data_IF_947676890152
#
_entry.id   IF_947676890152
#
_cell.length_a   1.000
_cell.length_b   1.000
_cell.length_c   1.000
_cell.angle_alpha   90.00
_cell.angle_beta   90.00
_cell.angle_gamma   90.00
#
_symmetry.space_group_name_H-M   'P 1'
#
loop_
_entity.id
_entity.type
_entity.pdbx_description
1 polymer ?
#
# COMPACT_ATOMS: atom_id res chain seq x y z
N UNK A 1 29.22 -8.82 71.42
CA UNK A 1 29.46 -9.56 69.85
C UNK A 1 27.41 -8.74 69.01
N UNK A 2 26.91 -8.46 70.27
CA UNK A 2 25.30 -7.22 70.02
C UNK A 2 25.80 -6.40 69.64
N UNK A 3 27.34 -5.04 70.19
CA UNK A 3 27.50 -3.96 69.52
C UNK A 3 27.99 -4.00 68.57
N UNK A 4 28.05 -5.05 67.75
CA UNK A 4 28.91 -4.94 66.45
C UNK A 4 27.81 -5.24 65.33
N UNK A 5 26.36 -5.53 66.05
CA UNK A 5 25.40 -5.79 64.53
C UNK A 5 24.54 -4.50 64.69
N UNK A 6 24.38 -4.03 65.68
CA UNK A 6 23.54 -2.64 65.72
C UNK A 6 24.60 -1.39 64.83
N UNK A 7 25.90 -1.71 64.90
CA UNK A 7 26.53 0.07 64.04
C UNK A 7 26.57 -0.64 62.87
N UNK A 8 26.56 -2.14 62.06
CA UNK A 8 26.53 -2.88 60.61
C UNK A 8 24.67 -2.34 60.62
N UNK A 9 24.21 -2.42 61.26
CA UNK A 9 21.89 -2.42 60.50
C UNK A 9 22.13 -0.54 60.62
N UNK A 10 22.76 0.33 61.45
CA UNK A 10 22.59 1.87 61.39
C UNK A 10 23.08 2.14 60.18
N UNK A 11 24.36 2.18 60.19
CA UNK A 11 25.17 2.05 58.51
C UNK A 11 24.41 1.72 57.23
N UNK A 12 23.71 0.60 57.32
CA UNK A 12 23.22 0.31 56.15
C UNK A 12 21.41 1.15 55.94
N UNK A 13 20.99 1.29 57.07
CA UNK A 13 19.37 2.21 56.92
C UNK A 13 20.34 3.71 56.97
N UNK A 14 21.30 4.33 56.84
CA UNK A 14 22.10 5.60 56.53
C UNK A 14 22.59 5.44 55.06
N UNK A 15 23.10 4.39 54.66
CA UNK A 15 22.71 3.87 53.28
C UNK A 15 21.95 4.10 52.64
N UNK A 16 20.26 3.75 53.39
CA UNK A 16 19.58 3.22 52.35
C UNK A 16 18.67 4.81 52.32
N UNK A 17 19.30 5.40 53.92
CA UNK A 17 18.37 7.32 53.52
C UNK A 17 18.96 8.29 52.87
N UNK A 18 20.25 7.91 52.83
CA UNK A 18 21.05 8.35 51.60
C UNK A 18 21.05 8.69 50.44
N UNK A 19 20.23 7.06 49.99
CA UNK A 19 20.13 6.78 48.39
C UNK A 19 18.63 7.22 48.06
N UNK A 20 17.75 7.87 48.74
CA UNK A 20 16.31 8.04 48.59
C UNK A 20 16.16 9.71 48.31
N UNK A 21 17.07 10.69 48.89
CA UNK A 21 16.73 11.38 48.31
C UNK A 21 16.79 12.56 47.67
N UNK A 22 17.60 12.32 46.39
CA UNK A 22 18.09 12.98 45.33
C UNK A 22 17.61 12.55 43.96
N UNK A 23 15.87 13.40 44.04
CA UNK A 23 15.47 12.70 42.59
C UNK A 23 16.49 13.19 41.50
N UNK A 24 16.99 12.62 40.81
CA UNK A 24 17.60 12.15 39.79
C UNK A 24 17.06 13.19 38.79
N UNK A 25 17.46 14.40 38.52
CA UNK A 25 16.88 15.56 37.71
C UNK A 25 17.30 14.97 36.52
N UNK A 26 15.89 14.42 36.06
CA UNK A 26 16.34 13.73 34.81
C UNK A 26 16.82 14.76 33.74
N UNK A 27 17.81 14.90 33.75
CA UNK A 27 18.33 15.31 32.58
C UNK A 27 18.26 15.31 31.72
N UNK A 28 17.23 16.12 30.25
CA UNK A 28 17.06 15.95 29.49
C UNK A 28 17.52 15.29 28.36
N UNK A 29 17.90 14.20 27.84
CA UNK A 29 18.44 13.54 27.14
C UNK A 29 18.18 14.43 25.76
N UNK A 30 19.97 14.54 25.07
CA UNK A 30 19.78 15.10 23.75
C UNK A 30 21.18 14.14 23.05
N UNK A 31 20.59 14.17 21.60
CA UNK A 31 21.74 14.08 20.77
C UNK A 31 23.19 14.61 20.66
N UNK A 32 24.07 13.86 21.25
CA UNK A 32 25.48 14.44 21.30
C UNK A 32 26.10 14.63 19.73
N UNK A 33 26.71 15.75 19.50
CA UNK A 33 27.06 16.45 18.25
C UNK A 33 28.20 16.19 17.91
N UNK A 34 28.80 14.81 17.93
CA UNK A 34 30.17 14.43 17.85
C UNK A 34 30.52 15.03 16.69
N UNK A 35 32.09 15.15 16.27
CA UNK A 35 33.16 15.61 15.41
C UNK A 35 32.57 15.08 14.02
N UNK A 36 32.27 13.49 14.26
CA UNK A 36 32.10 12.23 12.97
C UNK A 36 30.74 13.09 12.91
N UNK A 37 29.41 13.08 13.00
CA UNK A 37 28.11 13.53 12.51
C UNK A 37 28.49 15.04 12.27
N UNK A 38 29.54 15.62 12.76
CA UNK A 38 29.61 17.04 12.20
C UNK A 38 30.20 17.06 10.77
N UNK A 39 31.47 16.22 10.53
CA UNK A 39 31.64 15.42 9.14
C UNK A 39 31.15 15.17 8.17
N UNK A 40 29.78 14.11 8.37
CA UNK A 40 29.29 13.82 7.67
C UNK A 40 28.17 15.00 7.03
N UNK A 41 27.49 15.84 7.68
CA UNK A 41 26.84 16.57 7.61
C UNK A 41 27.34 18.11 6.74
N UNK A 42 28.66 18.25 6.92
CA UNK A 42 29.58 19.24 6.25
C UNK A 42 29.66 18.26 4.76
N UNK A 43 30.41 17.27 4.21
CA UNK A 43 30.10 16.53 3.50
C UNK A 43 29.33 16.23 2.53
N UNK A 44 28.38 16.27 3.13
CA UNK A 44 26.80 15.75 2.36
C UNK A 44 26.27 17.30 1.52
N UNK A 45 26.39 18.19 2.53
CA UNK A 45 26.04 19.52 2.38
C UNK A 45 27.06 20.19 1.23
N UNK A 46 28.31 19.78 1.09
CA UNK A 46 29.99 20.21 0.37
C UNK A 46 29.50 19.50 -0.88
N UNK A 47 29.43 18.52 -0.94
CA UNK A 47 29.13 17.40 -2.29
C UNK A 47 27.90 17.57 -2.91
N UNK A 48 26.93 17.93 -2.23
CA UNK A 48 25.65 18.33 -3.08
C UNK A 48 25.56 19.54 -3.27
N UNK A 49 26.24 20.58 -3.12
CA UNK A 49 26.36 21.87 -3.11
C UNK A 49 27.81 22.24 -4.35
N UNK A 50 28.47 21.82 -4.47
CA UNK A 50 29.32 21.27 -5.30
C UNK A 50 28.40 20.73 -6.46
N UNK A 51 28.10 19.30 -6.50
CA UNK A 51 27.01 18.68 -7.73
C UNK A 51 26.01 19.61 -8.22
N UNK A 52 25.76 20.86 -7.56
CA UNK A 52 24.47 21.46 -7.60
C UNK A 52 25.40 22.82 -8.94
N UNK A 53 26.28 23.51 -7.90
CA UNK A 53 27.18 24.43 -8.87
C UNK A 53 27.38 23.64 -10.11
N UNK A 54 27.98 22.77 -10.13
CA UNK A 54 28.70 21.65 -11.14
C UNK A 54 27.33 21.95 -12.46
N UNK A 55 26.45 21.17 -12.17
CA UNK A 55 25.41 21.07 -13.04
C UNK A 55 24.67 22.33 -13.50
N UNK A 56 24.36 23.21 -12.51
CA UNK A 56 23.87 24.70 -13.13
C UNK A 56 25.21 25.22 -14.05
N UNK A 57 26.07 25.03 -13.86
CA UNK A 57 27.40 25.31 -14.97
C UNK A 57 27.31 24.54 -16.26
N UNK A 58 26.42 23.32 -16.49
CA UNK A 58 26.41 22.64 -17.60
C UNK A 58 27.18 21.39 -18.00
N UNK A 59 28.41 21.52 -16.68
CA UNK A 59 29.82 20.58 -16.54
C UNK A 59 28.87 19.24 -15.82
N UNK A 60 28.21 18.40 -17.05
CA UNK A 60 27.59 17.04 -16.55
C UNK A 60 28.86 15.94 -16.19
N UNK A 61 29.79 16.28 -16.74
CA UNK A 61 30.68 15.20 -16.56
C UNK A 61 31.10 15.44 -15.05
N UNK A 62 31.45 16.96 -15.07
CA UNK A 62 32.03 16.82 -13.46
C UNK A 62 31.19 16.69 -12.26
N UNK A 63 29.97 17.13 -12.76
CA UNK A 63 28.80 16.96 -12.19
C UNK A 63 28.76 15.55 -11.46
N UNK A 64 28.54 14.71 -12.48
CA UNK A 64 28.45 12.77 -12.29
C UNK A 64 29.74 12.47 -11.52
N UNK A 65 30.77 12.55 -12.00
CA UNK A 65 32.30 11.91 -11.48
C UNK A 65 32.20 12.89 -9.96
N UNK A 66 31.59 13.84 -9.59
CA UNK A 66 31.17 14.30 -8.10
C UNK A 66 30.27 13.35 -7.16
N UNK A 67 29.39 13.02 -8.21
CA UNK A 67 28.51 12.48 -7.52
C UNK A 67 29.06 10.70 -7.41
N UNK A 68 29.72 9.86 -8.25
CA UNK A 68 30.40 9.07 -7.94
C UNK A 68 31.34 8.65 -6.53
N UNK A 69 32.20 9.35 -6.75
CA UNK A 69 33.21 9.87 -6.24
C UNK A 69 32.36 9.85 -4.49
N UNK A 70 31.81 11.18 -4.16
CA UNK A 70 31.16 11.06 -2.91
C UNK A 70 30.07 10.09 -2.36
N UNK A 71 29.33 9.60 -3.32
CA UNK A 71 28.46 8.55 -3.14
C UNK A 71 28.66 7.34 -2.85
N UNK A 72 30.02 6.61 -3.61
CA UNK A 72 30.92 5.34 -3.61
C UNK A 72 31.35 5.78 -2.62
N UNK A 73 33.13 6.58 -3.18
CA UNK A 73 34.11 6.13 -2.26
C UNK A 73 34.29 6.56 -0.81
N UNK A 74 33.52 8.17 -0.84
CA UNK A 74 33.46 8.69 0.36
C UNK A 74 32.45 8.32 1.75
N UNK A 75 31.06 7.93 1.10
CA UNK A 75 30.12 6.97 1.17
C UNK A 75 30.63 5.67 2.25
N UNK A 76 31.43 4.96 1.61
CA UNK A 76 31.48 3.43 1.86
C UNK A 76 32.72 3.48 3.23
N UNK A 77 33.60 5.12 3.11
CA UNK A 77 34.51 5.10 4.24
C UNK A 77 33.87 5.82 5.32
N UNK A 78 33.29 6.41 5.19
CA UNK A 78 31.94 6.97 6.21
C UNK A 78 31.33 6.13 6.79
N UNK A 79 30.79 4.90 6.26
CA UNK A 79 30.06 3.74 6.58
C UNK A 79 30.99 3.07 7.79
N UNK A 80 32.58 2.76 7.18
CA UNK A 80 33.58 1.93 8.00
C UNK A 80 33.77 3.32 9.19
N UNK A 81 33.67 4.26 9.37
CA UNK A 81 33.99 4.95 9.94
C UNK A 81 32.99 4.95 11.22
N UNK A 82 31.53 4.96 10.54
CA UNK A 82 30.56 5.17 11.45
C UNK A 82 30.28 3.77 12.67
N UNK A 83 31.09 2.65 11.92
CA UNK A 83 31.22 1.20 12.88
C UNK A 83 31.96 1.24 14.16
N UNK A 84 32.99 2.46 13.98
CA UNK A 84 33.49 3.00 15.32
C UNK A 84 33.29 3.73 15.93
N UNK A 85 31.58 3.99 15.97
CA UNK A 85 31.07 4.95 16.72
C UNK A 85 30.64 4.23 18.24
N UNK A 86 30.28 3.08 18.07
CA UNK A 86 30.15 2.02 19.40
C UNK A 86 31.65 1.76 19.71
N UNK A 87 32.82 1.66 19.21
CA UNK A 87 34.04 1.13 19.65
C UNK A 87 35.15 1.69 19.27
N UNK A 88 35.25 3.19 19.53
CA UNK A 88 36.16 3.94 19.02
C UNK A 88 37.24 3.71 19.35
N UNK A 89 39.01 3.77 18.93
CA UNK A 89 39.39 3.89 19.82
C UNK A 89 40.00 5.25 20.21
N UNK A 90 41.09 5.14 21.52
CA UNK A 90 40.90 6.15 22.35
C UNK A 90 42.08 6.84 21.89
N UNK A 91 42.74 6.57 20.73
CA UNK A 91 43.53 7.97 19.41
C UNK A 91 42.64 8.95 19.45
N UNK A 92 41.87 8.99 18.73
CA UNK A 92 40.71 9.93 17.86
C UNK A 92 39.67 10.69 18.52
N UNK A 93 39.70 10.49 20.10
CA UNK A 93 38.80 11.17 20.81
C UNK A 93 37.74 12.44 20.30
N UNK A 94 38.46 13.11 19.67
CA UNK A 94 37.75 14.82 19.29
C UNK A 94 36.80 13.93 18.31
N UNK A 95 36.69 13.38 17.43
CA UNK A 95 35.94 12.62 16.16
C UNK A 95 34.82 12.16 17.00
N UNK A 96 34.82 11.25 17.89
CA UNK A 96 33.76 9.75 18.52
C UNK A 96 33.26 10.74 19.57
N UNK A 97 34.10 11.37 20.94
CA UNK A 97 33.51 11.27 22.00
C UNK A 97 33.16 12.72 22.26
N UNK A 98 34.14 13.80 21.66
CA UNK A 98 33.73 15.36 21.57
C UNK A 98 32.13 15.84 20.93
N UNK A 99 31.52 16.43 22.27
CA UNK A 99 30.45 16.75 22.29
C UNK A 99 30.96 18.48 21.32
N UNK A 100 30.32 18.47 20.36
CA UNK A 100 30.37 19.94 19.58
C UNK A 100 29.15 20.98 20.06
N UNK A 101 27.85 20.60 20.56
CA UNK A 101 26.67 21.16 20.36
C UNK A 101 26.87 22.48 21.44
N UNK A 102 28.10 22.39 22.55
CA UNK A 102 28.40 23.80 22.73
C UNK A 102 28.96 24.82 22.13
N UNK A 103 29.70 24.32 21.40
CA UNK A 103 30.33 25.43 20.26
C UNK A 103 29.59 25.37 19.00
N UNK A 104 28.61 24.70 18.51
CA UNK A 104 28.03 25.15 17.24
C UNK A 104 26.88 25.92 18.18
N UNK A 105 26.65 26.13 19.77
CA UNK A 105 24.77 26.92 19.96
C UNK A 105 25.39 28.05 20.36
N UNK A 106 27.28 27.89 20.48
CA UNK A 106 27.63 29.26 20.81
C UNK A 106 28.08 30.05 19.53
N UNK A 107 27.67 29.75 18.18
CA UNK A 107 28.21 29.89 17.35
C UNK A 107 26.92 30.79 17.06
N UNK A 108 25.96 29.99 16.72
CA UNK A 108 24.22 30.14 16.35
C UNK A 108 23.89 31.49 17.31
N UNK A 109 24.19 31.31 18.52
CA UNK A 109 23.57 32.38 19.46
C UNK A 109 24.65 32.56 20.41
N UNK A 110 25.53 33.78 20.16
CA UNK A 110 26.72 33.72 21.15
C UNK A 110 26.14 34.87 22.74
N UNK A 111 25.04 35.01 22.92
CA UNK A 111 24.56 35.62 23.59
C UNK A 111 23.89 34.53 24.88
N UNK A 112 23.57 33.11 24.23
CA UNK A 112 23.14 31.74 25.44
C UNK A 112 24.01 31.53 25.90
N UNK A 113 25.08 32.23 26.34
CA UNK A 113 26.22 31.55 26.97
C UNK A 113 26.37 31.65 28.30
N UNK A 114 25.41 31.38 29.20
CA UNK A 114 25.32 31.51 30.67
C UNK A 114 24.37 30.59 31.52
N UNK A 115 25.11 29.25 32.22
CA UNK A 115 24.90 28.50 33.17
C UNK A 115 24.25 27.28 32.41
N UNK A 116 25.56 25.96 32.40
CA UNK A 116 24.89 25.03 32.63
C UNK A 116 26.21 24.10 33.15
N UNK A 117 26.78 23.77 34.21
CA UNK A 117 27.89 23.24 34.87
C UNK A 117 27.43 21.59 34.71
N UNK A 118 27.63 20.44 33.69
CA UNK A 118 27.11 19.47 33.53
C UNK A 118 27.70 18.57 34.08
N UNK A 119 27.32 17.68 35.32
CA UNK A 119 27.90 16.35 35.74
C UNK A 119 27.85 15.01 34.29
N UNK A 120 28.87 14.44 34.43
CA UNK A 120 28.89 13.49 33.24
C UNK A 120 28.04 12.38 34.19
N UNK A 121 27.16 12.13 33.31
CA UNK A 121 26.54 10.95 33.53
C UNK A 121 27.21 9.49 33.01
N UNK A 122 27.31 8.91 32.92
CA UNK A 122 27.80 7.48 32.83
C UNK A 122 26.74 6.73 32.44
N UNK A 123 26.05 6.43 31.45
CA UNK A 123 25.10 5.49 30.85
C UNK A 123 25.50 3.93 30.99
N UNK A 124 25.42 3.41 31.84
CA UNK A 124 25.33 1.89 31.35
C UNK A 124 24.33 1.19 30.52
N UNK A 125 24.83 1.72 28.97
CA UNK A 125 24.26 1.05 27.74
C UNK A 125 23.92 0.05 27.39
N UNK A 126 24.91 -0.85 28.44
CA UNK A 126 25.43 -2.65 27.63
C UNK A 126 24.36 -3.75 27.61
N UNK A 127 23.21 -2.99 28.00
CA UNK A 127 22.17 -4.25 28.09
C UNK A 127 20.82 -4.21 27.44
N UNK A 128 20.59 -3.45 26.75
CA UNK A 128 19.55 -3.04 25.81
C UNK A 128 19.06 -3.68 24.76
N UNK A 129 20.10 -3.97 23.87
CA UNK A 129 20.12 -4.48 22.21
C UNK A 129 20.09 -5.70 21.86
N UNK A 130 19.56 -6.61 23.08
CA UNK A 130 19.93 -8.39 22.22
C UNK A 130 19.38 -8.93 21.75
N UNK A 131 17.56 -7.98 21.72
CA UNK A 131 16.83 -8.75 20.83
C UNK A 131 15.03 -7.83 20.28
N UNK A 132 15.64 -6.65 19.96
CA UNK A 132 14.96 -5.76 18.64
C UNK A 132 15.21 -6.68 17.80
N UNK A 133 13.66 -7.33 17.02
CA UNK A 133 13.57 -7.62 15.85
C UNK A 133 13.20 -5.97 15.15
N UNK A 134 13.72 -6.12 13.74
CA UNK A 134 13.11 -4.67 12.98
C UNK A 134 12.03 -4.02 13.00
N UNK A 135 11.72 -3.08 13.79
CA UNK A 135 10.44 -2.62 13.77
C UNK A 135 10.37 -1.74 12.73
N UNK A 136 9.32 -1.87 11.87
CA UNK A 136 8.88 -1.08 10.93
C UNK A 136 8.42 0.12 11.46
N UNK A 137 8.70 1.30 11.86
CA UNK A 137 8.66 2.59 13.17
C UNK A 137 7.54 3.94 12.08
N UNK A 138 7.41 4.31 12.12
CA UNK A 138 6.87 5.80 11.44
C UNK A 138 8.05 6.82 10.68
N UNK A 139 9.03 6.70 11.66
CA UNK A 139 10.32 7.66 11.01
C UNK A 139 11.12 6.66 9.63
N UNK A 140 10.77 5.65 9.53
CA UNK A 140 11.09 4.26 8.73
C UNK A 140 10.43 4.53 7.33
N UNK A 141 8.80 4.87 7.47
CA UNK A 141 7.99 5.02 6.39
C UNK A 141 8.15 6.08 6.04
N UNK A 142 8.90 7.35 7.20
CA UNK A 142 8.24 8.91 6.52
C UNK A 142 9.80 8.54 5.50
N UNK A 143 10.36 8.28 5.59
CA UNK A 143 11.95 8.31 4.89
C UNK A 143 11.82 7.97 3.48
N UNK A 144 11.37 6.69 3.94
CA UNK A 144 10.94 5.73 2.47
C UNK A 144 9.62 6.09 1.36
N UNK A 145 8.70 6.82 2.26
CA UNK A 145 7.98 7.59 1.08
C UNK A 145 8.61 8.88 0.61
N UNK A 146 9.51 9.86 1.28
CA UNK A 146 10.12 10.62 1.17
C UNK A 146 10.84 10.64 0.05
N UNK A 147 11.83 9.54 0.02
CA UNK A 147 12.47 8.88 -1.13
C UNK A 147 11.94 8.56 -2.42
N UNK A 148 10.73 7.76 -2.33
CA UNK A 148 10.15 6.81 -3.48
C UNK A 148 9.34 8.42 -4.22
N UNK A 149 8.57 9.49 -3.41
CA UNK A 149 8.17 10.60 -3.87
C UNK A 149 9.26 11.26 -4.47
N UNK A 150 9.92 11.77 -3.89
CA UNK A 150 11.21 12.39 -4.67
C UNK A 150 11.48 11.68 -5.88
N UNK A 151 12.30 10.58 -5.85
CA UNK A 151 12.26 9.94 -6.75
C UNK A 151 11.38 10.35 -7.93
N UNK A 152 9.93 9.59 -7.84
CA UNK A 152 9.32 9.84 -8.82
C UNK A 152 9.36 10.73 -9.24
N UNK A 153 8.80 12.30 -8.66
CA UNK A 153 8.75 13.54 -8.85
C UNK A 153 10.08 13.91 -9.91
N UNK A 154 11.08 13.69 -9.40
CA UNK A 154 12.67 13.77 -10.28
C UNK A 154 12.30 13.02 -11.56
N UNK A 155 11.87 11.85 -11.91
CA UNK A 155 11.51 10.89 -12.62
C UNK A 155 10.84 11.71 -13.34
N UNK A 156 9.51 12.04 -13.06
CA UNK A 156 8.89 12.45 -14.12
C UNK A 156 9.11 13.85 -14.62
N UNK A 157 9.54 14.83 -13.98
CA UNK A 157 10.34 16.18 -14.30
C UNK A 157 11.45 15.74 -15.52
N UNK A 158 12.51 15.20 -15.18
CA UNK A 158 13.16 14.62 -16.49
C UNK A 158 12.65 13.92 -17.91
N UNK A 159 11.64 12.67 -17.51
CA UNK A 159 11.05 12.89 -18.45
C UNK A 159 10.23 13.98 -19.49
N UNK A 160 9.58 14.89 -18.71
CA UNK A 160 9.02 15.75 -19.70
C UNK A 160 10.41 17.25 -20.13
N UNK A 161 11.61 16.52 -19.81
CA UNK A 161 12.44 17.46 -20.90
C UNK A 161 13.11 18.83 -19.76
N UNK A 162 12.74 19.15 -18.80
CA UNK A 162 13.21 19.50 -17.63
C UNK A 162 14.84 19.53 -17.50
N UNK A 163 15.65 20.26 -17.26
CA UNK A 163 16.70 19.53 -16.80
C UNK A 163 17.48 20.56 -15.70
N UNK A 164 16.67 21.43 -15.06
CA UNK A 164 16.87 22.45 -13.68
C UNK A 164 16.29 21.93 -12.52
N UNK A 165 15.21 21.66 -13.15
CA UNK A 165 13.99 21.31 -11.72
C UNK A 165 14.64 19.78 -11.05
N UNK A 166 15.03 18.91 -12.09
CA UNK A 166 15.23 17.61 -11.29
C UNK A 166 16.99 18.00 -10.56
N UNK A 167 17.41 18.49 -11.37
CA UNK A 167 19.04 19.13 -10.88
C UNK A 167 18.59 19.74 -9.19
N UNK A 168 17.76 20.43 -8.96
CA UNK A 168 17.63 21.53 -8.24
C UNK A 168 16.87 20.77 -6.98
N UNK A 169 15.51 19.67 -7.48
CA UNK A 169 15.34 18.68 -6.45
C UNK A 169 16.24 17.47 -5.82
N UNK A 170 17.04 17.23 -6.42
CA UNK A 170 18.15 16.06 -6.18
C UNK A 170 19.04 16.84 -4.85
N UNK A 171 19.92 18.40 -5.36
CA UNK A 171 20.14 19.28 -4.46
C UNK A 171 19.41 19.56 -2.97
N UNK A 172 18.32 19.79 -2.85
CA UNK A 172 17.04 19.83 -1.82
C UNK A 172 16.56 18.50 -1.17
N UNK A 173 16.80 17.29 -1.25
CA UNK A 173 16.40 16.65 -1.14
C UNK A 173 17.57 15.62 -0.73
N UNK A 174 18.64 15.83 -1.65
CA UNK A 174 20.24 14.84 -0.45
C UNK A 174 20.99 15.85 0.26
N UNK A 175 20.73 17.24 -0.18
CA UNK A 175 21.26 17.96 1.35
C UNK A 175 20.68 18.78 2.49
N UNK A 176 19.27 19.15 2.36
CA UNK A 176 18.72 19.86 3.37
C UNK A 176 18.00 18.63 3.95
N UNK A 177 16.77 17.72 3.36
CA UNK A 177 16.16 16.56 3.76
C UNK A 177 17.04 15.61 4.46
N UNK A 178 17.73 15.20 3.55
CA UNK A 178 19.01 14.42 4.15
C UNK A 178 19.47 14.64 4.94
N UNK A 179 19.85 15.71 5.38
CA UNK A 179 20.46 15.92 6.62
C UNK A 179 19.71 16.37 7.90
N UNK A 180 18.01 16.94 7.49
CA UNK A 180 16.76 17.14 8.57
C UNK A 180 16.82 15.56 8.90
N UNK A 181 16.37 14.62 8.11
CA UNK A 181 16.09 13.32 8.44
C UNK A 181 17.14 12.17 9.74
N UNK A 182 18.67 12.82 8.84
CA UNK A 182 19.84 12.35 9.33
C UNK A 182 19.48 12.85 10.88
N UNK A 183 19.47 14.29 11.61
CA UNK A 183 19.27 14.56 12.46
C UNK A 183 18.02 14.27 13.22
N UNK A 184 16.79 13.86 12.85
CA UNK A 184 15.83 13.17 13.58
C UNK A 184 15.88 12.11 13.69
N UNK A 185 16.76 11.06 12.78
CA UNK A 185 16.93 9.75 13.18
C UNK A 185 17.53 9.55 14.39
N UNK A 186 18.31 10.42 14.80
CA UNK A 186 19.37 10.59 16.18
C UNK A 186 18.49 10.16 17.33
N UNK A 187 17.33 10.99 17.14
CA UNK A 187 16.44 10.43 18.57
C UNK A 187 15.71 9.05 18.17
N UNK A 188 16.02 8.22 17.53
CA UNK A 188 15.33 7.12 17.30
C UNK A 188 16.59 6.23 18.86
N UNK A 189 17.34 6.40 18.60
CA UNK A 189 18.00 6.16 19.75
C UNK A 189 18.10 6.65 21.49
N UNK A 190 16.78 7.22 21.55
CA UNK A 190 16.56 8.51 22.56
C UNK A 190 16.17 7.30 23.37
N UNK A 191 16.53 7.61 24.63
CA UNK A 191 16.29 6.97 26.29
C UNK A 191 14.95 6.96 26.59
N UNK A 192 14.68 8.87 26.68
CA UNK A 192 13.41 9.31 27.29
C UNK A 192 12.21 9.16 26.18
N UNK A 193 12.34 8.17 24.89
CA UNK A 193 11.54 8.05 24.25
C UNK A 193 10.51 9.38 23.76
N UNK A 194 11.28 10.83 23.13
CA UNK A 194 10.55 11.53 23.33
C UNK A 194 9.67 11.89 22.20
N UNK A 195 9.93 11.22 21.39
CA UNK A 195 8.61 10.70 20.02
C UNK A 195 8.39 9.22 19.46
N UNK A 196 7.43 8.99 20.71
CA UNK A 196 7.14 7.35 20.36
C UNK A 196 6.55 7.19 19.56
N UNK A 197 5.14 7.96 19.19
CA UNK A 197 4.91 7.75 18.05
C UNK A 197 5.57 7.58 15.99
N UNK A 198 6.66 8.25 16.74
CA UNK A 198 7.97 8.13 15.41
C UNK A 198 8.15 6.76 15.91
N UNK A 199 8.66 6.51 16.69
CA UNK A 199 10.22 5.62 16.80
C UNK A 199 9.89 4.14 17.11
N UNK A 200 8.53 4.07 17.78
CA UNK A 200 7.97 3.14 18.98
C UNK A 200 7.16 2.42 18.82
N UNK A 201 6.09 3.04 17.77
CA UNK A 201 4.79 2.57 17.48
C UNK A 201 5.13 1.34 16.36
N UNK A 202 5.00 0.40 16.13
CA UNK A 202 5.40 -0.47 15.40
C UNK A 202 4.05 -0.73 14.20
N UNK A 203 4.14 0.16 12.85
CA UNK A 203 3.29 0.01 12.00
C UNK A 203 3.06 -1.24 10.70
N UNK A 204 4.24 -2.03 10.75
CA UNK A 204 4.09 -3.00 10.15
C UNK A 204 3.02 -3.66 9.65
N UNK A 205 1.42 -4.26 10.43
CA UNK A 205 0.52 -4.29 10.11
C UNK A 205 -0.19 -3.87 9.10
N UNK A 206 -0.30 -2.12 9.48
CA UNK A 206 -0.92 -1.43 8.67
C UNK A 206 -0.20 -1.00 7.48
N UNK A 207 1.14 -1.14 7.64
CA UNK A 207 1.96 -1.02 6.26
C UNK A 207 1.82 -2.54 5.47
N UNK A 208 1.96 -3.67 6.21
CA UNK A 208 1.42 -4.75 4.75
C UNK A 208 0.24 -4.67 4.41
N UNK A 209 -0.95 -4.29 5.09
CA UNK A 209 -2.60 -3.85 4.54
C UNK A 209 -2.46 -2.99 3.33
N UNK A 210 -1.79 -1.78 4.16
CA UNK A 210 -1.54 -0.18 2.76
C UNK A 210 -0.59 -0.64 1.50
N UNK A 211 0.47 -2.00 1.76
CA UNK A 211 1.03 -2.40 0.10
C UNK A 211 0.44 -3.16 -0.66
N UNK A 212 -0.44 -4.05 0.43
CA UNK A 212 -1.78 -4.95 -0.56
C UNK A 212 -2.49 -4.22 -0.99
N UNK A 213 -2.84 -3.61 -0.81
CA UNK A 213 -3.94 -2.23 -0.83
C UNK A 213 -3.35 -1.62 -2.53
N UNK A 214 -1.88 -0.67 -2.12
CA UNK A 214 -1.43 0.16 -3.11
C UNK A 214 -1.54 -1.10 -4.46
N UNK A 215 -0.52 -1.88 -3.89
CA UNK A 215 -0.37 -2.95 -4.83
C UNK A 215 -1.46 -3.79 -5.70
N UNK A 216 -2.51 -4.27 -5.55
CA UNK A 216 -3.82 -4.20 -6.04
C UNK A 216 -4.41 -3.27 -6.85
N UNK A 217 -4.55 -1.74 -6.29
CA UNK A 217 -4.51 -0.21 -6.67
C UNK A 217 -4.12 -0.31 -8.51
N UNK A 218 -2.36 -0.39 -8.52
CA UNK A 218 -1.44 -0.53 -9.07
C UNK A 218 -1.75 -1.31 -10.13
N UNK A 219 -2.38 -2.60 -10.03
CA UNK A 219 -2.23 -3.89 -10.45
C UNK A 219 -3.82 -3.52 -11.49
N UNK A 220 -4.69 -3.21 -10.56
CA UNK A 220 -5.62 -2.50 -11.40
C UNK A 220 -5.78 -1.17 -12.62
N UNK A 221 -4.87 -0.59 -12.63
CA UNK A 221 -4.81 0.83 -12.95
C UNK A 221 -3.83 0.21 -14.00
N UNK A 222 -2.98 -0.84 -13.93
CA UNK A 222 -2.49 -1.60 -15.06
C UNK A 222 -2.97 -2.33 -15.65
N UNK A 223 -4.26 -3.44 -15.63
CA UNK A 223 -5.27 -4.42 -16.70
C UNK A 223 -6.05 -2.81 -17.01
N UNK A 224 -6.26 -1.94 -16.55
CA UNK A 224 -7.51 -0.92 -17.00
C UNK A 224 -6.69 -0.47 -18.32
N UNK A 225 -5.24 0.01 -17.94
CA UNK A 225 -4.27 0.93 -18.95
C UNK A 225 -4.50 -0.22 -19.89
N UNK A 226 -3.93 -1.26 -19.97
CA UNK A 226 -3.75 -2.29 -20.75
C UNK A 226 -5.42 -2.75 -21.91
N UNK A 227 -6.00 -2.66 -21.26
CA UNK A 227 -7.32 -2.96 -21.63
C UNK A 227 -7.63 -1.62 -22.86
N UNK A 228 -7.55 -0.38 -22.12
CA UNK A 228 -7.44 0.84 -22.85
C UNK A 228 -6.57 0.77 -24.29
N UNK A 229 -5.32 0.13 -23.94
CA UNK A 229 -4.15 0.25 -25.40
C UNK A 229 -4.70 -0.88 -26.50
N UNK A 230 -5.68 -2.02 -25.48
CA UNK A 230 -5.27 -2.55 -27.16
C UNK A 230 -6.71 -2.03 -27.88
N UNK A 231 -7.89 -1.14 -27.31
CA UNK A 231 -8.88 -0.52 -27.29
C UNK A 231 -8.59 0.54 -28.78
N UNK A 232 -7.44 1.32 -28.02
CA UNK A 232 -6.65 2.02 -28.93
C UNK A 232 -6.16 1.73 -30.23
N UNK A 233 -5.17 0.33 -30.25
CA UNK A 233 -4.80 -0.39 -31.14
C UNK A 233 -6.32 -0.57 -32.20
N UNK A 234 -6.83 -0.92 -31.48
CA UNK A 234 -8.29 -1.83 -32.79
C UNK A 234 -9.34 -0.37 -32.88
N UNK A 235 -9.31 0.69 -32.79
CA UNK A 235 -9.59 1.83 -33.27
C UNK A 235 -8.89 2.72 -34.47
N UNK A 236 -7.71 2.46 -34.02
CA UNK A 236 -6.95 3.29 -35.27
C UNK A 236 -6.50 2.11 -35.95
N UNK A 237 -5.85 1.32 -36.29
CA UNK A 237 -5.58 -0.34 -37.03
C UNK A 237 -6.96 -0.45 -37.88
N UNK A 238 -8.06 -0.18 -37.76
CA UNK A 238 -9.25 -0.72 -38.39
C UNK A 238 -9.87 0.04 -39.04
N UNK A 239 -9.47 1.81 -38.55
CA UNK A 239 -10.06 2.87 -39.38
C UNK A 239 -9.37 3.34 -40.66
N UNK A 240 -8.29 3.10 -40.54
CA UNK A 240 -7.43 3.67 -42.03
C UNK A 240 -7.38 2.24 -42.97
N UNK A 241 -8.59 2.17 -44.01
CA UNK A 241 -8.12 1.02 -45.24
C UNK A 241 -6.68 1.53 -45.53
N UNK A 242 -5.31 0.68 -45.54
CA UNK A 242 -4.35 1.09 -45.66
C UNK A 242 -3.91 0.56 -47.09
N UNK A 243 -5.16 -0.72 -47.36
CA UNK A 243 -4.23 -1.71 -48.82
C UNK A 243 -5.77 -1.89 -49.79
N UNK A 244 -5.68 -1.92 -50.71
CA UNK A 244 -7.16 -2.44 -51.84
C UNK A 244 -7.33 -3.72 -51.22
N UNK A 245 -9.09 -4.33 -51.07
CA UNK A 245 -8.83 -5.49 -50.51
C UNK A 245 -8.43 -6.54 -51.56
N UNK A 246 -7.91 -7.75 -50.25
CA UNK A 246 -7.45 -9.12 -50.90
C UNK A 246 -8.90 -9.39 -52.39
N UNK A 247 -8.74 -8.65 -53.08
CA UNK A 247 -9.59 -10.07 -53.94
C UNK A 247 -9.43 -10.99 -54.58
N UNK A 248 -10.17 -11.81 -54.33
CA UNK A 248 -10.23 -13.62 -54.45
C UNK A 248 -10.68 -13.80 -55.61
N UNK A 249 -10.16 -14.66 -56.53
CA UNK A 249 -10.53 -14.98 -57.56
C UNK A 249 -12.45 -15.94 -57.62
N UNK A 250 -12.82 -16.28 -56.26
CA UNK A 250 -13.62 -17.22 -55.75
C UNK A 250 -14.69 -16.03 -54.96
N UNK A 251 -15.78 -16.09 -55.58
CA UNK A 251 -16.83 -15.00 -55.05
C UNK A 251 -17.40 -15.62 -53.69
N UNK A 252 -17.02 -16.91 -53.45
CA UNK A 252 -17.35 -17.38 -52.18
C UNK A 252 -16.11 -17.02 -51.22
N UNK A 253 -15.25 -17.28 -51.52
CA UNK A 253 -14.00 -16.64 -50.52
C UNK A 253 -13.77 -15.58 -50.42
N UNK A 254 -14.35 -14.45 -51.25
CA UNK A 254 -14.48 -12.95 -50.54
C UNK A 254 -15.64 -12.75 -49.61
N UNK A 255 -16.78 -13.45 -49.76
CA UNK A 255 -18.22 -13.73 -48.97
C UNK A 255 -17.63 -13.76 -47.39
N UNK A 256 -16.60 -15.17 -47.75
CA UNK A 256 -16.47 -15.63 -46.45
C UNK A 256 -15.08 -14.69 -45.53
N UNK A 257 -14.25 -14.33 -46.28
CA UNK A 257 -13.59 -13.13 -45.54
C UNK A 257 -14.17 -12.23 -45.14
N UNK A 258 -15.32 -11.39 -45.81
CA UNK A 258 -15.99 -10.40 -45.56
C UNK A 258 -16.91 -10.61 -44.02
N UNK A 259 -17.12 -11.91 -44.00
CA UNK A 259 -18.16 -12.73 -42.45
C UNK A 259 -16.87 -13.01 -41.78
N UNK A 260 -15.59 -13.45 -42.42
CA UNK A 260 -14.99 -14.12 -40.99
C UNK A 260 -13.78 -13.16 -40.54
N UNK A 261 -14.03 -11.92 -40.96
CA UNK A 261 -12.80 -10.83 -41.05
C UNK A 261 -13.67 -9.98 -39.47
N UNK A 262 -14.71 -9.60 -39.53
CA UNK A 262 -15.54 -9.48 -38.64
C UNK A 262 -15.52 -10.17 -37.32
N UNK A 263 -15.93 -11.22 -37.27
CA UNK A 263 -16.15 -12.19 -36.52
C UNK A 263 -14.86 -12.25 -35.56
N UNK A 264 -13.80 -12.85 -36.15
CA UNK A 264 -12.29 -12.75 -35.93
C UNK A 264 -12.19 -11.39 -34.52
N UNK A 265 -12.64 -10.50 -35.81
CA UNK A 265 -12.13 -8.89 -34.92
C UNK A 265 -13.40 -8.84 -33.37
N UNK A 266 -14.37 -9.17 -33.67
CA UNK A 266 -14.92 -9.23 -32.76
C UNK A 266 -15.16 -9.76 -32.09
N UNK A 267 -14.82 -11.43 -31.95
CA UNK A 267 -14.04 -11.95 -31.10
C UNK A 267 -12.54 -11.87 -30.11
N UNK A 268 -11.59 -11.81 -31.25
CA UNK A 268 -10.33 -11.43 -30.39
C UNK A 268 -10.36 -9.80 -29.55
N UNK A 269 -11.17 -8.69 -30.09
CA UNK A 269 -12.04 -7.71 -29.16
C UNK A 269 -12.50 -7.72 -27.70
N UNK A 270 -13.51 -9.03 -27.76
CA UNK A 270 -13.95 -8.87 -26.53
C UNK A 270 -13.19 -10.25 -25.83
N UNK A 271 -12.43 -10.95 -26.20
CA UNK A 271 -12.01 -11.99 -25.30
C UNK A 271 -10.63 -11.22 -24.68
N UNK A 272 -9.53 -9.90 -25.32
CA UNK A 272 -8.79 -8.78 -24.80
C UNK A 272 -9.38 -8.07 -23.84
N UNK A 273 -10.88 -7.44 -24.00
CA UNK A 273 -11.33 -6.68 -22.96
C UNK A 273 -11.98 -7.72 -21.92
N UNK A 274 -12.34 -9.05 -22.17
CA UNK A 274 -12.72 -9.65 -20.79
C UNK A 274 -12.03 -10.14 -20.18
N UNK A 275 -10.61 -10.42 -21.04
CA UNK A 275 -9.20 -11.38 -20.08
C UNK A 275 -8.51 -10.48 -18.65
N UNK A 276 -8.92 -9.05 -18.96
CA UNK A 276 -8.63 -8.55 -17.76
C UNK A 276 -9.79 -7.69 -16.63
N UNK A 277 -11.27 -7.94 -17.39
CA UNK A 277 -12.20 -7.47 -16.28
C UNK A 277 -12.37 -8.79 -15.45
N UNK A 278 -12.04 -10.03 -15.83
CA UNK A 278 -12.14 -10.76 -14.70
C UNK A 278 -11.61 -10.77 -13.82
N UNK A 279 -9.80 -10.69 -13.56
CA UNK A 279 -9.06 -10.78 -12.82
C UNK A 279 -8.97 -9.39 -12.01
N UNK A 280 -9.57 -8.03 -12.76
CA UNK A 280 -9.73 -6.72 -12.23
C UNK A 280 -10.89 -6.96 -11.27
N UNK A 281 -12.04 -7.77 -11.10
CA UNK A 281 -13.62 -7.49 -10.57
C UNK A 281 -12.69 -8.58 -9.70
N UNK A 282 -11.54 -9.92 -9.48
CA UNK A 282 -11.67 -10.31 -8.41
C UNK A 282 -10.79 -9.68 -7.65
N UNK A 283 -9.98 -9.02 -8.21
CA UNK A 283 -8.79 -8.19 -7.19
C UNK A 283 -9.58 -6.90 -6.75
N UNK A 284 -11.15 -6.73 -7.10
CA UNK A 284 -11.70 -5.82 -6.34
C UNK A 284 -12.78 -6.35 -5.10
N UNK A 285 -12.75 -7.14 -5.47
CA UNK A 285 -13.84 -8.09 -4.48
C UNK A 285 -12.77 -8.24 -3.30
N UNK A 286 -11.31 -8.98 -3.57
CA UNK A 286 -10.56 -9.08 -2.59
C UNK A 286 -10.11 -7.89 -1.72
N UNK A 287 -10.23 -6.68 -2.86
CA UNK A 287 -9.59 -5.61 -1.75
C UNK A 287 -10.66 -5.00 -0.77
N UNK A 288 -12.16 -5.08 -1.15
CA UNK A 288 -12.90 -4.85 -0.69
C UNK A 288 -12.65 -5.67 0.82
N UNK A 289 -12.85 -7.22 0.45
CA UNK A 289 -12.63 -7.93 1.42
C UNK A 289 -11.43 -7.39 2.44
N UNK A 290 -10.31 -6.99 2.08
CA UNK A 290 -8.90 -6.72 3.21
C UNK A 290 -9.07 -5.13 3.71
N UNK A 291 -10.22 -4.70 2.95
CA UNK A 291 -10.47 -2.91 3.40
C UNK A 291 -11.58 -3.66 4.84
N UNK A 292 -12.86 -4.39 4.52
CA UNK A 292 -13.66 -4.92 5.67
C UNK A 292 -12.92 -5.84 6.74
N UNK A 293 -12.14 -6.39 6.51
CA UNK A 293 -11.31 -7.05 7.80
C UNK A 293 -10.91 -6.53 8.94
N UNK A 294 -10.42 -5.04 8.84
CA UNK A 294 -9.22 -4.57 9.85
C UNK A 294 -10.62 -3.68 10.49
N UNK A 295 -11.71 -3.47 9.77
CA UNK A 295 -12.63 -2.68 11.19
C UNK A 295 -12.89 -3.65 12.01
N UNK A 296 -13.14 -4.90 11.75
CA UNK A 296 -13.54 -6.18 12.76
C UNK A 296 -12.57 -5.89 14.17
N UNK A 297 -10.99 -5.80 13.50
CA UNK A 297 -10.03 -6.16 14.20
C UNK A 297 -9.71 -5.29 15.14
N UNK A 298 -10.01 -3.94 14.58
CA UNK A 298 -9.51 -2.40 15.27
C UNK A 298 -10.97 -2.57 16.65
N UNK A 299 -11.58 -2.79 16.55
CA UNK A 299 -12.84 -2.63 16.89
C UNK A 299 -12.65 -3.39 18.41
N UNK A 300 -11.97 -5.07 18.18
CA UNK A 300 -11.45 -6.09 19.05
C UNK A 300 -9.91 -5.64 19.87
N UNK A 301 -8.98 -5.12 19.38
CA UNK A 301 -8.34 -4.65 19.75
C UNK A 301 -8.23 -3.31 20.81
N UNK A 302 -9.11 -2.19 20.72
CA UNK A 302 -9.78 -1.29 21.35
C UNK A 302 -10.28 -1.16 22.60
N UNK A 303 -11.53 -2.53 21.79
CA UNK A 303 -12.19 -3.11 22.82
C UNK A 303 -11.52 -3.66 24.18
N UNK A 304 -10.44 -4.39 24.03
CA UNK A 304 -9.99 -5.05 25.08
C UNK A 304 -8.64 -4.02 25.64
N UNK A 305 -8.51 -2.99 25.75
CA UNK A 305 -7.15 -2.03 26.07
C UNK A 305 -7.79 -0.58 27.63
N UNK A 306 -9.18 -0.99 27.26
CA UNK A 306 -9.98 -0.18 28.39
C UNK A 306 -9.03 -0.63 29.86
N UNK A 307 -8.77 -1.65 30.09
CA UNK A 307 -8.36 -1.86 31.55
C UNK A 307 -6.94 -1.37 32.15
N UNK A 308 -5.93 -0.96 31.02
CA UNK A 308 -4.62 -0.27 31.58
C UNK A 308 -4.69 0.40 32.55
N UNK A 309 -4.04 0.84 33.76
CA UNK A 309 -4.28 2.15 34.24
C UNK A 309 -3.11 2.75 34.17
N UNK A 310 -3.24 4.35 33.19
CA UNK A 310 -2.47 5.24 32.77
C UNK A 310 -2.58 5.91 31.78
N UNK A 311 -3.22 5.15 30.74
CA UNK A 311 -3.71 5.83 29.62
C UNK A 311 -4.73 7.19 29.66
N UNK A 312 -4.43 8.18 30.71
CA UNK A 312 -5.72 8.72 30.93
C UNK A 312 -5.16 10.55 30.67
N UNK A 313 -4.71 10.33 29.78
CA UNK A 313 -3.77 11.97 29.38
C UNK A 313 -3.21 12.15 28.19
N UNK A 314 -3.71 10.91 27.15
CA UNK A 314 -3.18 10.96 25.58
C UNK A 314 -4.52 11.91 25.04
N UNK A 315 -3.76 13.32 24.06
CA UNK A 315 -4.20 14.01 23.22
C UNK A 315 -5.97 13.79 22.49
N UNK A 316 -6.60 12.93 22.63
CA UNK A 316 -7.94 12.46 22.52
C UNK A 316 -9.02 12.47 22.94
N UNK A 317 -8.22 12.94 24.62
CA UNK A 317 -9.39 13.09 25.33
C UNK A 317 -10.20 15.42 25.11
N UNK A 318 -9.24 15.56 24.93
CA UNK A 318 -9.51 17.15 24.03
C UNK A 318 -11.13 17.34 23.30
N UNK A 319 -11.75 15.95 22.26
CA UNK A 319 -12.74 16.22 21.88
C UNK A 319 -14.11 15.85 22.82
N UNK A 320 -15.17 16.94 23.07
CA UNK A 320 -16.35 16.81 23.38
C UNK A 320 -17.41 15.96 23.38
N UNK A 321 -17.10 15.12 22.65
CA UNK A 321 -17.99 13.87 22.92
C UNK A 321 -18.16 12.33 23.04
N UNK A 322 -18.76 11.86 23.89
CA UNK A 322 -18.16 10.24 24.11
C UNK A 322 -17.52 9.17 23.03
N UNK A 323 -16.60 9.22 23.54
CA UNK A 323 -15.91 8.15 22.12
C UNK A 323 -16.52 6.55 21.91
N UNK A 324 -16.90 6.20 22.84
CA UNK A 324 -17.98 5.04 22.45
C UNK A 324 -19.42 4.86 21.74
N UNK A 325 -19.73 6.15 21.51
CA UNK A 325 -21.13 5.75 20.32
C UNK A 325 -20.50 6.52 19.27
N UNK A 326 -19.77 7.42 19.31
CA UNK A 326 -19.03 8.09 17.80
C UNK A 326 -18.74 6.61 16.75
N UNK A 327 -18.14 5.86 17.28
CA UNK A 327 -17.71 4.73 16.46
C UNK A 327 -18.69 3.25 16.47
N UNK A 328 -19.91 3.25 17.31
CA UNK A 328 -20.83 2.45 17.21
C UNK A 328 -21.90 3.34 16.51
N UNK A 329 -21.87 4.49 16.45
CA UNK A 329 -23.07 4.94 15.49
C UNK A 329 -22.76 5.22 14.05
N UNK A 330 -21.21 5.48 13.77
CA UNK A 330 -20.64 5.32 12.56
C UNK A 330 -20.28 3.59 11.93
N UNK A 331 -20.22 3.03 13.25
CA UNK A 331 -20.24 1.57 12.31
C UNK A 331 -21.84 1.13 12.02
N UNK A 332 -23.15 1.14 13.00
CA UNK A 332 -24.44 0.95 12.48
C UNK A 332 -24.88 1.38 11.54
N UNK A 333 -24.69 2.59 10.79
CA UNK A 333 -24.77 3.19 8.87
C UNK A 333 -23.58 2.31 7.88
N UNK A 334 -22.34 2.85 8.65
CA UNK A 334 -21.46 2.59 6.83
C UNK A 334 -21.23 1.16 6.95
N UNK A 335 -21.63 0.16 7.86
CA UNK A 335 -21.69 -1.36 7.62
C UNK A 335 -22.97 -1.34 6.50
N UNK A 336 -24.25 -1.25 6.53
CA UNK A 336 -25.07 -1.23 6.34
C UNK A 336 -25.11 -0.56 4.82
N UNK A 337 -24.50 0.48 4.84
CA UNK A 337 -24.09 1.80 3.74
C UNK A 337 -23.57 0.55 2.62
N UNK A 338 -22.30 0.10 3.29
CA UNK A 338 -21.85 -0.50 2.54
C UNK A 338 -22.06 -1.70 2.07
N UNK A 339 -22.67 -2.63 2.68
CA UNK A 339 -23.57 -3.56 2.36
C UNK A 339 -24.53 -3.15 0.67
N UNK A 340 -25.03 -2.69 1.08
CA UNK A 340 -26.19 -1.89 -0.20
C UNK A 340 -25.42 -1.19 -0.99
N UNK A 341 -24.64 -0.76 -1.12
CA UNK A 341 -23.50 -0.50 -2.02
C UNK A 341 -23.08 -1.36 -2.65
N UNK A 342 -21.90 -2.24 -2.02
CA UNK A 342 -22.04 -3.36 -2.58
C UNK A 342 -22.83 -4.54 -3.59
N UNK A 343 -24.51 -4.57 -2.95
CA UNK A 343 -24.82 -5.26 -3.64
C UNK A 343 -25.41 -4.45 -5.12
N UNK A 344 -25.85 -3.15 -4.52
CA UNK A 344 -25.96 -2.34 -5.75
C UNK A 344 -25.14 -2.30 -7.45
N UNK A 345 -23.95 -2.51 -6.58
CA UNK A 345 -22.68 -2.54 -7.40
C UNK A 345 -22.77 -4.17 -8.43
N UNK A 346 -23.11 -5.01 -7.45
CA UNK A 346 -22.67 -6.20 -7.78
C UNK A 346 -24.25 -5.99 -9.06
N UNK A 347 -25.32 -5.92 -9.05
CA UNK A 347 -26.31 -5.74 -9.58
C UNK A 347 -26.16 -5.44 -10.76
N UNK A 348 -25.09 -3.91 -10.86
CA UNK A 348 -25.33 -2.82 -12.03
C UNK A 348 -24.15 -3.77 -12.76
N UNK A 349 -23.29 -4.46 -12.32
CA UNK A 349 -22.54 -5.22 -13.25
C UNK A 349 -23.47 -6.30 -14.19
N UNK A 350 -24.03 -7.46 -13.06
CA UNK A 350 -25.04 -8.30 -13.77
C UNK A 350 -25.62 -8.16 -14.86
N UNK A 351 -26.56 -6.71 -14.69
CA UNK A 351 -27.51 -6.12 -15.25
C UNK A 351 -26.54 -5.56 -17.09
N UNK A 352 -25.20 -4.80 -16.58
CA UNK A 352 -24.31 -4.22 -18.18
C UNK A 352 -24.36 -5.97 -18.58
N UNK A 353 -23.84 -6.95 -17.68
CA UNK A 353 -23.16 -8.62 -18.62
C UNK A 353 -24.43 -8.73 -19.66
N UNK A 354 -26.02 -8.78 -18.82
CA UNK A 354 -26.80 -9.15 -18.74
C UNK A 354 -27.51 -8.17 -20.93
N UNK A 355 -27.38 -7.02 -20.36
CA UNK A 355 -27.47 -5.98 -21.78
C UNK A 355 -26.75 -6.50 -22.73
N UNK A 356 -25.26 -6.71 -22.38
CA UNK A 356 -24.20 -6.71 -23.42
C UNK A 356 -24.55 -8.36 -24.36
N UNK A 357 -24.98 -9.23 -23.20
CA UNK A 357 -25.47 -10.68 -23.69
C UNK A 357 -26.42 -10.39 -24.72
N UNK A 358 -27.66 -9.69 -24.43
CA UNK A 358 -28.49 -9.32 -24.85
C UNK A 358 -28.60 -8.98 -26.33
N UNK A 359 -27.70 -7.59 -26.36
CA UNK A 359 -26.87 -7.02 -27.27
C UNK A 359 -26.35 -7.78 -28.63
N UNK A 360 -25.45 -8.92 -27.82
CA UNK A 360 -24.76 -9.55 -29.51
C UNK A 360 -26.03 -10.59 -29.31
N UNK A 361 -26.74 -11.48 -29.15
CA UNK A 361 -27.85 -12.22 -29.39
C UNK A 361 -28.77 -11.66 -30.21
N UNK A 362 -29.05 -10.40 -30.03
CA UNK A 362 -29.90 -9.68 -31.01
C UNK A 362 -29.17 -8.96 -32.67
N UNK A 363 -28.07 -9.14 -32.29
CA UNK A 363 -27.12 -8.68 -33.43
C UNK A 363 -27.07 -9.94 -34.19
N UNK A 364 -26.76 -11.02 -33.52
CA UNK A 364 -26.23 -12.75 -33.94
C UNK A 364 -27.35 -12.95 -34.98
N UNK A 365 -29.41 -12.74 -34.20
CA UNK A 365 -29.85 -12.83 -34.90
C UNK A 365 -30.32 -12.02 -36.41
N UNK A 366 -30.19 -10.83 -36.13
CA UNK A 366 -30.10 -10.11 -37.19
C UNK A 366 -29.32 -10.22 -38.28
N UNK A 367 -28.18 -10.47 -38.19
CA UNK A 367 -27.20 -10.69 -38.89
C UNK A 367 -27.17 -11.93 -39.67
N UNK A 368 -27.62 -12.98 -39.17
CA UNK A 368 -28.39 -14.48 -39.91
C UNK A 368 -29.71 -14.01 -40.53
N UNK A 369 -30.53 -13.28 -40.29
CA UNK A 369 -31.97 -12.47 -40.65
C UNK A 369 -31.79 -11.70 -42.30
N UNK A 370 -30.19 -11.32 -42.42
CA UNK A 370 -30.12 -10.52 -43.34
C UNK A 370 -29.09 -11.03 -44.14
N UNK A 371 -29.03 -12.45 -44.13
CA UNK A 371 -28.16 -13.45 -45.15
C UNK A 371 -29.16 -14.16 -45.54
N UNK A 372 -28.82 -13.82 -47.01
CA UNK A 372 -29.43 -14.23 -48.11
C UNK A 372 -29.93 -16.14 -48.81
N UNK A 373 -29.55 -16.40 -47.91
CA UNK A 373 -29.41 -18.22 -47.78
C UNK A 373 -30.44 -18.77 -46.55
N UNK A 374 -31.89 -18.34 -46.76
CA UNK A 374 -32.74 -19.11 -45.81
C UNK A 374 -33.18 -19.95 -46.50
N UNK A 375 -33.31 -21.58 -46.00
CA UNK A 375 -33.81 -22.37 -46.29
C UNK A 375 -34.47 -23.17 -45.16
N UNK A 376 -33.22 -24.24 -44.44
CA UNK A 376 -32.81 -24.79 -43.54
C UNK A 376 -32.39 -24.83 -42.18
N UNK A 377 -31.30 -23.87 -42.54
CA UNK A 377 -29.91 -23.73 -41.25
C UNK A 377 -31.22 -22.30 -40.46
N UNK A 378 -31.95 -21.24 -41.27
CA UNK A 378 -32.56 -20.11 -40.70
C UNK A 378 -33.49 -20.49 -40.05
N UNK A 379 -34.64 -21.66 -40.41
CA UNK A 379 -35.26 -21.92 -39.11
C UNK A 379 -34.70 -22.48 -38.07
N UNK A 380 -34.10 -23.86 -37.64
CA UNK A 380 -33.23 -24.07 -36.80
C UNK A 380 -32.46 -23.31 -35.91
N UNK A 381 -31.90 -22.23 -36.60
CA UNK A 381 -30.95 -21.13 -36.15
C UNK A 381 -31.85 -20.44 -35.53
N UNK A 382 -33.38 -20.06 -36.22
CA UNK A 382 -33.83 -19.14 -35.89
C UNK A 382 -34.32 -19.53 -34.50
N UNK A 383 -35.04 -20.72 -34.74
CA UNK A 383 -35.60 -21.30 -33.17
C UNK A 383 -34.33 -21.32 -31.73
N UNK A 384 -33.43 -21.73 -32.65
CA UNK A 384 -32.37 -21.89 -31.02
C UNK A 384 -31.93 -20.69 -30.67
N UNK A 385 -31.81 -19.31 -31.33
CA UNK A 385 -31.52 -18.36 -31.33
C UNK A 385 -32.88 -17.63 -30.02
N UNK A 386 -33.71 -18.20 -30.84
CA UNK A 386 -35.54 -17.16 -29.88
C UNK A 386 -35.35 -18.15 -28.48
N UNK A 387 -34.83 -19.30 -28.34
CA UNK A 387 -35.23 -20.29 -27.08
C UNK A 387 -33.92 -19.70 -26.40
N UNK A 388 -32.76 -20.00 -26.44
CA UNK A 388 -31.84 -19.89 -25.76
C UNK A 388 -31.62 -18.53 -24.93
N UNK A 389 -32.32 -17.36 -25.39
CA UNK A 389 -32.41 -15.61 -24.78
C UNK A 389 -32.98 -15.69 -24.42
N UNK A 390 -34.71 -16.90 -24.45
CA UNK A 390 -35.75 -16.73 -23.57
C UNK A 390 -35.45 -17.63 -22.47
N UNK A 391 -34.79 -18.68 -22.12
CA UNK A 391 -34.20 -19.33 -21.20
C UNK A 391 -33.03 -18.69 -20.74
N UNK A 392 -32.51 -17.77 -21.10
CA UNK A 392 -31.03 -17.10 -20.46
C UNK A 392 -32.24 -16.02 -19.50
N UNK A 393 -33.18 -15.06 -20.39
CA UNK A 393 -33.97 -14.44 -19.54
C UNK A 393 -34.44 -14.69 -18.71
N UNK A 394 -35.04 -16.30 -18.54
CA UNK A 394 -35.67 -16.70 -17.41
C UNK A 394 -34.98 -16.94 -16.34
N UNK A 395 -33.77 -17.83 -16.31
CA UNK A 395 -32.62 -17.93 -15.44
C UNK A 395 -32.24 -16.05 -14.79
N UNK A 396 -32.00 -15.44 -15.72
CA UNK A 396 -31.61 -14.21 -15.08
C UNK A 396 -32.63 -13.12 -14.46
N UNK A 397 -34.18 -13.60 -14.66
CA UNK A 397 -35.04 -12.71 -14.26
C UNK A 397 -34.93 -13.87 -12.76
N UNK A 398 -35.15 -14.78 -12.42
CA UNK A 398 -34.57 -16.00 -11.22
C UNK A 398 -33.75 -14.92 -10.48
N UNK A 399 -32.33 -15.02 -11.00
CA UNK A 399 -31.34 -14.09 -10.68
C UNK A 399 -31.86 -12.77 -9.73
N UNK A 400 -32.61 -12.12 -10.59
CA UNK A 400 -33.16 -10.49 -10.41
C UNK A 400 -34.02 -10.59 -8.94
N UNK A 401 -35.11 -12.01 -9.75
CA UNK A 401 -36.15 -11.63 -8.23
C UNK A 401 -35.50 -11.99 -6.80
N UNK A 402 -34.57 -13.47 -6.71
CA UNK A 402 -33.93 -13.87 -5.63
C UNK A 402 -33.23 -12.58 -4.96
N UNK A 403 -32.06 -11.85 -6.17
CA UNK A 403 -31.51 -10.47 -4.98
C UNK A 403 -32.79 -9.15 -4.67
N UNK A 404 -34.08 -9.19 -5.56
CA UNK A 404 -34.72 -8.05 -4.95
C UNK A 404 -35.74 -8.90 -3.87
N UNK A 405 -35.65 -10.29 -3.70
CA UNK A 405 -36.30 -10.64 -2.59
C UNK A 405 -35.17 -10.49 -1.36
N UNK A 406 -34.00 -10.98 -1.72
CA UNK A 406 -33.14 -10.33 -0.32
C UNK A 406 -32.74 -9.14 -0.26
N UNK A 407 -33.47 -8.02 -1.13
CA UNK A 407 -33.56 -6.75 -0.56
C UNK A 407 -34.71 -6.14 0.65
N UNK A 408 -35.80 -7.16 0.18
CA UNK A 408 -37.15 -6.57 0.28
C UNK A 408 -37.40 -7.57 2.02
N UNK A 409 -36.48 -8.87 2.05
CA UNK A 409 -36.54 -9.77 2.95
C UNK A 409 -36.05 -8.75 4.69
N UNK A 410 -34.93 -7.68 4.28
CA UNK A 410 -34.23 -7.44 5.89
C UNK A 410 -35.58 -6.01 6.10
N UNK A 411 -36.01 -5.74 4.99
CA UNK A 411 -36.96 -4.57 5.04
C UNK A 411 -38.18 -4.89 6.09
N UNK A 412 -38.55 -6.02 5.81
CA UNK A 412 -39.80 -6.54 6.26
C UNK A 412 -39.33 -7.22 7.64
N UNK A 413 -38.49 -7.35 8.21
CA UNK A 413 -38.11 -7.81 9.46
C UNK A 413 -37.91 -9.14 9.27
N UNK A 414 -37.32 -9.91 7.94
CA UNK A 414 -37.06 -11.13 8.20
C UNK A 414 -35.73 -11.51 8.02
N UNK A 415 -35.16 -12.80 8.78
CA UNK A 415 -33.89 -12.62 8.98
C UNK A 415 -33.36 -13.25 7.92
N UNK A 416 -32.14 -12.44 7.25
CA UNK A 416 -31.88 -12.33 5.60
C UNK A 416 -31.04 -13.54 5.39
N UNK A 417 -30.37 -14.58 6.36
CA UNK A 417 -29.48 -15.78 6.38
C UNK A 417 -30.21 -16.91 5.34
N UNK A 418 -31.43 -17.08 5.74
CA UNK A 418 -31.72 -18.74 5.54
C UNK A 418 -32.15 -18.72 3.87
N UNK A 419 -33.07 -17.47 3.41
CA UNK A 419 -33.35 -17.91 1.72
C UNK A 419 -32.21 -17.73 1.01
N UNK A 420 -31.26 -17.02 1.65
CA UNK A 420 -30.44 -16.38 0.46
C UNK A 420 -29.34 -18.15 0.50
N UNK A 421 -29.72 -18.87 1.11
CA UNK A 421 -28.21 -20.19 1.43
C UNK A 421 -29.73 -20.90 0.01
N UNK A 422 -30.78 -20.89 0.18
CA UNK A 422 -31.51 -21.96 -0.42
C UNK A 422 -31.56 -21.37 -1.76
N UNK A 423 -31.78 -20.31 -2.18
CA UNK A 423 -31.69 -19.99 -3.60
C UNK A 423 -29.53 -20.20 -4.30
N UNK A 424 -29.00 -20.29 -3.29
CA UNK A 424 -27.67 -20.85 -3.73
C UNK A 424 -27.44 -22.11 -4.06
N UNK A 425 -27.61 -22.72 -2.73
CA UNK A 425 -27.98 -24.33 -2.86
C UNK A 425 -29.22 -25.13 -4.39
N UNK A 426 -29.80 -24.15 -4.54
CA UNK A 426 -30.88 -24.63 -5.74
C UNK A 426 -30.11 -24.35 -7.65
N UNK A 427 -29.32 -23.14 -7.41
CA UNK A 427 -28.51 -22.99 -8.02
C UNK A 427 -27.19 -24.15 -8.38
N UNK A 428 -26.55 -23.94 -7.52
CA UNK A 428 -25.47 -25.31 -7.60
C UNK A 428 -26.09 -26.59 -7.56
N UNK A 429 -27.41 -27.24 -7.24
CA UNK A 429 -27.53 -28.55 -7.28
C UNK A 429 -28.19 -28.57 -8.86
N UNK A 430 -28.63 -27.20 -9.72
CA UNK A 430 -28.97 -27.40 -11.64
C UNK A 430 -27.61 -27.40 -11.87
N UNK A 431 -26.46 -26.81 -11.73
CA UNK A 431 -25.13 -26.72 -12.03
C UNK A 431 -24.40 -28.16 -11.73
N UNK A 432 -24.53 -28.67 -10.81
CA UNK A 432 -23.88 -29.98 -10.83
C UNK A 432 -24.77 -31.24 -11.70
N UNK A 433 -25.83 -31.16 -11.88
CA UNK A 433 -26.57 -31.85 -12.53
C UNK A 433 -25.60 -32.08 -14.30
N UNK A 434 -25.30 -30.97 -14.32
CA UNK A 434 -24.57 -31.20 -16.05
C UNK A 434 -23.50 -31.69 -15.65
N UNK A 435 -22.79 -31.41 -14.98
CA UNK A 435 -21.44 -32.14 -14.41
C UNK A 435 -20.87 -33.40 -14.64
N UNK A 436 -21.27 -34.54 -14.45
CA UNK A 436 -20.74 -36.02 -14.20
C UNK A 436 -22.09 -36.92 -15.01
N UNK A 437 -21.78 -37.23 -16.34
CA UNK A 437 -22.04 -38.01 -16.61
C UNK A 437 -20.20 -39.03 -16.90
N UNK A 438 -20.42 -39.81 -15.84
CA UNK A 438 -18.72 -40.69 -16.17
C UNK A 438 -19.23 -41.84 -16.80
N UNK A 439 -18.86 -42.28 -18.13
CA UNK A 439 -19.96 -43.36 -18.49
C UNK A 439 -18.35 -44.60 -18.47
N UNK A 440 -18.68 -45.24 -17.70
CA UNK A 440 -17.69 -46.56 -17.62
C UNK A 440 -17.01 -46.61 -16.46
N UNK A 441 -16.99 -47.30 -14.83
CA UNK A 441 -15.86 -47.63 -14.40
C UNK A 441 -16.13 -48.50 -13.67
N UNK A 442 -17.20 -49.89 -14.26
CA UNK A 442 -16.51 -51.06 -13.74
C UNK A 442 -15.33 -51.59 -13.16
N UNK A 443 -15.13 -52.49 -12.22
CA UNK A 443 -14.17 -53.59 -11.86
C UNK A 443 -13.36 -52.23 -10.79
N UNK A 444 -13.73 -52.94 -9.51
CA UNK A 444 -13.71 -54.39 -8.57
C UNK A 444 -13.33 -53.85 -7.40
N UNK A 445 -14.41 -54.72 -6.53
CA UNK A 445 -13.96 -55.02 -4.85
C UNK A 445 -12.69 -56.24 -4.46
N UNK A 446 -11.84 -55.92 -4.21
CA UNK A 446 -11.27 -57.30 -3.62
C UNK A 446 -10.13 -56.51 -2.38
N UNK A 447 -10.38 -57.05 -1.23
CA UNK A 447 -9.66 -56.91 -0.06
C UNK A 447 -9.62 -55.84 0.76
#
# INVERSE_FOLDING_TARGET
MEASQEDAERDSDFRRSAQTRFPSRRTSWRPQFTGYRALVILLTVGFGSLKAILSYKNLTIASTTVEWISGVVIYVGLFWLGLYETAHPSAIPWLFERDYTHSVRRFVNPRAVVTTRGGIIEYNIAESHQNRRATLTAYRILVSTLVASLGLTKASLTYQGYSTVPTTLDWISGTLLAVGLYWLGLYESSPDNSLPLLFTADYQPAIVIGVSLIGRLLLLSLLSSWGYFWYWIWTRWGAEPSDPEPQFNSPTLNTLYDLSFPFVRIFTVGFAVLLPVVPGISLLISTVKLISTPARSVATYLGGRTSLPGARDGFWASLPLPSHTRLEYASRWLVPCLHISGHVFIHLILMTLWLTCEMFALFAFLAMWASPYTGFFSIVGGIFISIFPLYWMLVCLQLCLTVLASFIAPLLGSTPHWEFRKSLTAVWIILSTFGTDDPGGTSGRLA
#
